data_IF_821817386037
#
_entry.id   IF_821817386037
#
_cell.length_a   1.000
_cell.length_b   1.000
_cell.length_c   1.000
_cell.angle_alpha   90.00
_cell.angle_beta   90.00
_cell.angle_gamma   90.00
#
_symmetry.space_group_name_H-M   'P 1'
#
loop_
_entity.id
_entity.type
_entity.pdbx_description
1 polymer ?
2 non-polymer ?
3 water ?
#
# COMPACT_ATOMS: atom_id res chain seq x y z
N UNK A 1 5.48 -4.08 -6.70
CA UNK A 1 4.08 -3.70 -6.36
C UNK A 1 3.98 -3.46 -4.85
N UNK A 2 3.61 -2.23 -4.49
CA UNK A 2 3.46 -1.84 -3.09
C UNK A 2 2.09 -1.15 -2.98
N UNK A 3 1.25 -1.65 -2.07
CA UNK A 3 -0.08 -1.08 -1.85
C UNK A 3 -0.25 -0.89 -0.35
N UNK A 4 -0.59 0.34 0.06
CA UNK A 4 -0.69 0.67 1.50
C UNK A 4 -1.97 1.47 1.75
N UNK A 5 -2.74 1.02 2.74
CA UNK A 5 -3.84 1.84 3.26
C UNK A 5 -3.54 2.16 4.72
N UNK A 6 -3.54 3.44 5.09
CA UNK A 6 -3.64 3.82 6.51
C UNK A 6 -4.92 4.64 6.77
X LIG B 1 -1.05 -7.62 -7.14
X LIG B 1 -0.23 -8.79 -6.73
X LIG B 1 -0.50 -6.92 -8.31
X LIG B 1 -2.43 -8.02 -7.48
X LIG B 1 -1.30 -6.75 -6.00
X LIG C 1 7.40 -7.03 -7.14
X LIG C 1 7.60 -8.45 -6.83
X LIG C 1 8.58 -6.29 -6.66
X LIG C 1 6.20 -6.65 -6.40
X LIG C 1 7.18 -6.76 -8.57
#
# INVERSE_FOLDING_TARGET
>A
IIKVIK
>B hetero
1 SO4 S O1 O2 O3 O4
>C hetero
1 SO4 S O1 O2 O3 O4
#
